data_IF_953360874877
#
_entry.id   IF_953360874877
#
_cell.length_a   1.000
_cell.length_b   1.000
_cell.length_c   1.000
_cell.angle_alpha   90.00
_cell.angle_beta   90.00
_cell.angle_gamma   90.00
#
_symmetry.space_group_name_H-M   'P 1'
#
loop_
_entity.id
_entity.type
_entity.pdbx_description
1 polymer ?
#
# COMPACT_ATOMS: atom_id res chain seq x y z
N UNK A 1 -4.15 -12.77 -48.14
CA UNK A 1 -3.55 -12.12 -47.15
C UNK A 1 -2.66 -12.83 -45.90
N UNK A 2 -1.19 -12.30 -45.59
CA UNK A 2 -0.54 -12.91 -44.38
C UNK A 2 -1.01 -12.46 -43.41
N UNK A 3 -1.97 -13.34 -42.43
CA UNK A 3 -2.20 -13.28 -40.73
C UNK A 3 -1.01 -12.52 -39.94
N UNK A 4 -1.64 -11.10 -39.30
CA UNK A 4 -0.99 -10.82 -38.41
C UNK A 4 -0.39 -11.81 -37.15
N UNK A 5 0.71 -11.36 -36.83
CA UNK A 5 1.83 -12.23 -35.95
C UNK A 5 2.28 -11.04 -34.62
N UNK A 6 1.78 -11.10 -33.38
CA UNK A 6 2.49 -9.95 -32.51
C UNK A 6 3.64 -10.05 -32.36
N UNK A 7 4.41 -8.69 -31.99
CA UNK A 7 6.17 -8.59 -32.45
C UNK A 7 6.52 -9.12 -30.87
N UNK A 8 5.74 -9.46 -29.91
CA UNK A 8 5.62 -10.23 -28.67
C UNK A 8 5.27 -11.57 -28.05
N UNK A 9 4.88 -12.55 -29.54
CA UNK A 9 4.76 -13.77 -29.10
C UNK A 9 5.82 -14.78 -28.93
N UNK A 10 7.02 -14.34 -29.54
CA UNK A 10 8.20 -15.07 -28.92
C UNK A 10 8.93 -14.68 -27.54
N UNK A 11 8.44 -13.59 -26.42
CA UNK A 11 8.83 -12.95 -25.62
C UNK A 11 7.72 -14.38 -24.69
N UNK A 12 6.49 -14.11 -25.38
CA UNK A 12 5.35 -14.77 -24.32
C UNK A 12 5.44 -16.22 -24.89
N UNK A 13 6.44 -16.97 -25.53
CA UNK A 13 6.27 -17.73 -25.71
C UNK A 13 7.59 -18.56 -24.34
N UNK A 14 8.70 -18.15 -24.80
CA UNK A 14 10.16 -18.04 -23.70
C UNK A 14 8.90 -17.40 -21.95
N UNK A 15 8.94 -16.94 -21.75
CA UNK A 15 8.05 -16.44 -20.14
C UNK A 15 7.03 -17.37 -20.16
N UNK A 16 6.14 -18.74 -20.72
CA UNK A 16 5.45 -19.52 -20.63
C UNK A 16 6.35 -20.73 -20.22
N UNK A 17 7.34 -21.30 -21.01
CA UNK A 17 8.15 -21.95 -21.00
C UNK A 17 9.35 -21.78 -19.76
N UNK A 18 9.50 -20.91 -19.49
CA UNK A 18 10.56 -20.54 -18.22
C UNK A 18 9.51 -21.14 -16.75
N UNK A 19 8.46 -20.99 -16.86
CA UNK A 19 7.40 -21.49 -15.98
C UNK A 19 6.46 -23.00 -16.06
N UNK A 20 7.81 -23.69 -16.66
CA UNK A 20 6.86 -25.31 -17.13
C UNK A 20 8.02 -26.28 -16.39
N UNK A 21 7.66 -26.67 -15.64
CA UNK A 21 8.52 -27.67 -14.68
C UNK A 21 7.88 -29.23 -15.14
N UNK A 22 8.87 -30.04 -15.64
CA UNK A 22 8.44 -31.73 -16.36
C UNK A 22 6.92 -32.30 -15.37
N UNK A 23 6.96 -32.03 -14.06
CA UNK A 23 6.18 -32.66 -12.77
C UNK A 23 6.13 -31.66 -12.00
N UNK A 24 5.21 -30.85 -12.25
CA UNK A 24 4.82 -29.70 -10.86
C UNK A 24 3.85 -30.61 -10.56
N UNK A 25 2.74 -30.95 -10.96
CA UNK A 25 1.52 -30.90 -10.26
C UNK A 25 1.28 -32.49 -9.46
N UNK A 26 1.69 -33.92 -10.54
CA UNK A 26 1.96 -35.13 -10.16
C UNK A 26 3.64 -35.40 -10.45
N UNK A 27 3.92 -36.26 -9.82
CA UNK A 27 5.53 -37.16 -9.74
C UNK A 27 5.90 -37.78 -10.43
N UNK A 28 6.55 -38.71 -10.86
CA UNK A 28 6.86 -39.38 -12.17
C UNK A 28 5.55 -41.10 -11.97
N UNK A 29 5.79 -41.54 -12.94
CA UNK A 29 4.93 -42.52 -12.50
C UNK A 29 5.43 -44.01 -11.84
N UNK A 30 6.96 -43.78 -12.32
CA UNK A 30 8.13 -44.58 -11.56
C UNK A 30 8.75 -44.02 -11.44
N UNK A 31 9.47 -43.94 -9.81
CA UNK A 31 10.27 -42.99 -9.50
C UNK A 31 11.60 -44.27 -9.66
N UNK A 32 12.57 -43.43 -10.21
CA UNK A 32 14.28 -44.20 -10.55
C UNK A 32 14.27 -44.56 -9.00
N UNK A 33 15.46 -45.77 -8.67
CA UNK A 33 15.78 -45.72 -7.25
C UNK A 33 17.25 -45.62 -7.98
N UNK A 34 18.15 -44.41 -7.02
CA UNK A 34 19.18 -44.38 -7.29
C UNK A 34 20.41 -46.05 -7.18
N UNK A 35 21.11 -46.04 -8.23
CA UNK A 35 22.10 -46.93 -8.09
C UNK A 35 23.09 -46.75 -6.49
N UNK A 36 23.72 -48.20 -5.87
CA UNK A 36 24.36 -47.73 -4.72
C UNK A 36 25.51 -47.49 -5.04
N UNK A 37 26.10 -47.23 -6.22
CA UNK A 37 27.64 -46.64 -6.49
C UNK A 37 27.21 -44.75 -6.58
N UNK A 38 25.60 -44.59 -6.75
CA UNK A 38 25.61 -42.86 -6.77
C UNK A 38 24.93 -42.54 -5.73
N UNK A 39 26.07 -42.39 -4.72
CA UNK A 39 25.50 -41.79 -3.22
C UNK A 39 25.91 -40.75 -3.12
N UNK A 40 25.69 -39.65 -2.32
CA UNK A 40 26.00 -38.43 -2.09
C UNK A 40 27.32 -38.19 -1.91
N UNK A 41 27.94 -37.50 -2.90
CA UNK A 41 29.46 -37.45 -1.88
C UNK A 41 29.40 -36.11 -1.40
N UNK A 42 30.66 -35.74 -0.92
CA UNK A 42 30.51 -34.35 -0.27
C UNK A 42 31.03 -33.64 -0.63
N UNK A 43 30.39 -31.93 -0.58
CA UNK A 43 30.35 -30.75 -1.37
C UNK A 43 29.79 -31.00 -2.99
N UNK A 44 28.80 -32.40 -3.11
CA UNK A 44 28.17 -32.43 -4.37
C UNK A 44 26.66 -31.34 -4.96
N UNK A 45 26.46 -30.78 -3.58
CA UNK A 45 25.31 -29.72 -3.95
C UNK A 45 25.53 -28.52 -3.73
N UNK A 46 26.66 -28.53 -3.46
CA UNK A 46 27.60 -26.51 -3.68
C UNK A 46 27.23 -26.29 -4.85
N UNK A 47 27.19 -25.18 -5.04
CA UNK A 47 27.16 -24.12 -6.22
C UNK A 47 28.66 -23.98 -6.59
N UNK A 48 28.83 -24.26 -6.76
CA UNK A 48 30.74 -23.93 -7.95
C UNK A 48 30.55 -22.55 -8.61
N UNK A 49 31.08 -21.42 -7.80
CA UNK A 49 31.49 -20.26 -7.90
C UNK A 49 31.78 -20.16 -9.71
N UNK A 50 31.51 -19.43 -10.17
CA UNK A 50 32.33 -19.17 -11.91
C UNK A 50 33.43 -18.85 -11.32
N UNK A 51 34.50 -19.48 -12.44
CA UNK A 51 35.73 -18.53 -12.55
C UNK A 51 35.56 -17.02 -12.96
N UNK A 52 36.25 -16.36 -12.14
CA UNK A 52 36.27 -14.88 -12.53
C UNK A 52 36.61 -14.36 -13.82
N UNK A 53 36.25 -14.29 -14.66
CA UNK A 53 36.12 -13.52 -15.29
C UNK A 53 36.61 -12.13 -15.35
N UNK A 54 37.74 -11.47 -15.93
CA UNK A 54 38.13 -9.97 -15.65
C UNK A 54 36.61 -9.67 -16.68
N UNK A 55 36.42 -8.94 -15.55
CA UNK A 55 35.27 -8.01 -15.81
C UNK A 55 35.66 -7.38 -16.82
N UNK A 56 34.95 -7.51 -18.21
CA UNK A 56 34.72 -6.58 -19.33
C UNK A 56 34.76 -5.23 -18.72
N UNK A 57 35.27 -4.63 -18.96
CA UNK A 57 35.85 -3.32 -18.65
C UNK A 57 34.61 -2.68 -18.35
N UNK A 58 34.24 -2.65 -16.96
CA UNK A 58 33.37 -1.24 -16.61
C UNK A 58 33.87 -0.39 -17.34
N UNK A 59 32.96 0.74 -17.69
CA UNK A 59 33.53 1.90 -18.60
C UNK A 59 34.30 2.88 -17.61
N UNK A 60 35.59 2.25 -18.26
CA UNK A 60 36.86 3.36 -17.43
C UNK A 60 36.09 4.64 -17.48
N UNK A 61 35.65 5.09 -16.53
CA UNK A 61 35.80 7.00 -16.44
C UNK A 61 37.34 7.35 -16.85
N UNK A 62 37.04 8.14 -17.91
CA UNK A 62 38.26 8.78 -18.70
C UNK A 62 38.83 9.49 -17.69
N UNK A 63 40.15 9.62 -16.85
CA UNK A 63 40.70 10.21 -16.30
C UNK A 63 40.71 11.82 -16.44
N UNK A 64 39.96 12.79 -15.63
CA UNK A 64 40.11 14.27 -15.98
C UNK A 64 41.40 14.57 -15.42
N UNK A 65 42.29 14.62 -16.75
CA UNK A 65 43.93 14.53 -16.73
C UNK A 65 43.52 16.19 -16.43
N UNK A 66 43.91 16.93 -14.97
CA UNK A 66 44.49 18.48 -14.96
C UNK A 66 45.67 18.58 -15.71
N UNK A 67 45.10 20.06 -16.08
CA UNK A 67 46.21 20.48 -17.51
C UNK A 67 47.63 20.70 -16.10
N UNK A 68 49.14 20.04 -16.76
CA UNK A 68 50.30 20.16 -16.13
C UNK A 68 50.45 21.85 -15.84
N UNK A 69 51.23 22.24 -14.95
CA UNK A 69 51.69 23.45 -14.47
C UNK A 69 52.49 24.01 -15.64
N UNK A 70 52.96 23.25 -16.39
CA UNK A 70 53.52 23.64 -17.40
C UNK A 70 52.76 24.56 -19.04
N UNK A 71 51.36 24.38 -18.74
CA UNK A 71 50.19 24.27 -19.81
C UNK A 71 49.30 25.56 -19.42
N UNK A 72 50.13 26.60 -20.83
CA UNK A 72 49.85 28.03 -20.69
C UNK A 72 48.52 28.20 -21.54
N UNK A 73 47.52 28.19 -21.68
CA UNK A 73 46.11 28.62 -22.98
C UNK A 73 46.32 29.13 -23.35
N UNK A 74 46.59 29.23 -24.76
CA UNK A 74 46.49 29.96 -25.34
C UNK A 74 45.83 31.13 -25.14
N UNK A 75 45.30 31.86 -24.79
CA UNK A 75 44.67 33.18 -24.76
C UNK A 75 45.13 34.63 -25.63
N UNK A 76 45.85 34.51 -26.35
CA UNK A 76 45.64 35.76 -27.42
C UNK A 76 45.30 35.71 -28.30
N UNK A 77 43.61 35.52 -28.53
CA UNK A 77 43.08 36.46 -29.88
C UNK A 77 43.28 38.14 -29.95
N UNK A 78 43.80 38.53 -30.82
CA UNK A 78 44.04 39.98 -30.20
C UNK A 78 42.33 40.05 -31.46
N UNK A 79 42.08 40.49 -29.92
CA UNK A 79 40.62 41.32 -30.14
C UNK A 79 40.75 42.72 -30.41
N UNK A 80 40.28 43.51 -31.09
CA UNK A 80 39.87 45.33 -30.68
C UNK A 80 38.87 45.24 -30.21
N UNK A 81 38.84 45.65 -29.10
CA UNK A 81 37.92 45.71 -27.83
C UNK A 81 37.15 47.28 -28.30
N UNK A 82 37.66 47.93 -29.16
CA UNK A 82 37.54 49.47 -29.73
C UNK A 82 36.08 49.36 -30.71
N UNK A 83 36.51 48.30 -31.51
CA UNK A 83 35.92 48.06 -32.81
C UNK A 83 34.27 46.95 -32.30
N UNK A 84 34.76 46.05 -31.41
CA UNK A 84 33.42 45.10 -31.04
C UNK A 84 32.79 45.66 -29.77
N UNK A 85 33.25 46.73 -29.08
CA UNK A 85 32.24 47.60 -28.45
C UNK A 85 31.62 48.67 -29.12
N UNK A 86 32.15 49.07 -30.06
CA UNK A 86 31.26 49.61 -30.81
C UNK A 86 29.97 48.93 -31.77
N UNK A 87 30.74 47.92 -32.55
CA UNK A 87 29.36 46.67 -32.54
C UNK A 87 28.48 46.37 -31.61
N UNK A 88 28.86 46.29 -30.92
CA UNK A 88 27.91 46.13 -29.77
C UNK A 88 26.87 46.97 -29.25
N UNK A 89 27.26 48.00 -29.36
CA UNK A 89 26.40 49.19 -29.07
C UNK A 89 25.85 49.28 -30.58
N UNK A 90 26.15 49.30 -31.67
CA UNK A 90 24.91 49.22 -32.79
C UNK A 90 23.95 48.36 -32.87
N UNK A 91 24.68 46.94 -32.49
CA UNK A 91 23.77 46.04 -32.71
C UNK A 91 23.21 45.75 -31.10
N UNK A 92 23.62 46.13 -29.93
CA UNK A 92 22.77 45.63 -29.04
C UNK A 92 21.16 46.76 -28.74
N UNK A 93 20.13 45.99 -28.12
CA UNK A 93 19.12 46.19 -27.72
C UNK A 93 18.90 47.55 -27.11
N UNK A 94 18.32 48.77 -27.14
CA UNK A 94 18.30 49.90 -26.18
C UNK A 94 17.84 49.88 -25.26
N UNK A 95 18.19 50.41 -23.99
CA UNK A 95 17.81 49.93 -22.61
C UNK A 95 16.84 50.09 -22.41
N UNK A 96 15.73 49.96 -21.55
CA UNK A 96 14.67 49.42 -21.02
C UNK A 96 14.27 50.52 -20.20
N UNK A 97 13.61 52.04 -21.13
CA UNK A 97 13.20 53.43 -20.21
C UNK A 97 12.79 52.73 -18.88
N UNK A 98 13.35 53.40 -17.81
CA UNK A 98 12.28 53.64 -16.87
C UNK A 98 10.79 54.06 -16.73
N UNK A 99 10.01 53.24 -16.00
CA UNK A 99 9.05 54.08 -16.31
C UNK A 99 8.54 55.29 -15.73
N UNK A 100 8.67 56.72 -16.43
CA UNK A 100 8.88 57.95 -16.05
C UNK A 100 7.75 58.30 -16.73
N UNK A 101 6.68 59.62 -16.15
CA UNK A 101 5.36 60.75 -16.68
C UNK A 101 6.01 62.00 -16.77
N UNK A 102 5.94 62.90 -17.54
CA UNK A 102 6.32 63.85 -18.11
C UNK A 102 5.21 64.78 -18.22
N UNK A 103 4.68 65.39 -17.59
CA UNK A 103 3.54 66.21 -17.70
C UNK A 103 3.48 67.85 -17.63
N UNK A 104 4.83 68.12 -17.46
CA UNK A 104 5.42 69.53 -17.75
C UNK A 104 5.67 69.70 -19.13
N UNK A 105 5.62 70.64 -19.91
CA UNK A 105 6.06 71.08 -21.33
C UNK A 105 7.30 71.21 -21.07
N UNK A 106 8.13 71.56 -20.03
CA UNK A 106 9.58 72.05 -19.64
C UNK A 106 10.69 70.24 -19.73
N UNK A 107 9.60 69.11 -19.80
CA UNK A 107 10.10 68.00 -19.48
C UNK A 107 10.57 67.26 -18.54
N UNK A 108 9.77 67.66 -17.00
CA UNK A 108 10.58 67.33 -15.77
C UNK A 108 9.42 65.75 -15.47
N UNK A 109 10.26 64.95 -15.20
CA UNK A 109 10.01 63.18 -15.14
C UNK A 109 9.74 62.84 -13.81
N UNK A 110 8.43 62.67 -13.74
CA UNK A 110 8.37 61.79 -12.12
C UNK A 110 8.56 60.66 -12.41
N UNK A 111 9.16 59.94 -11.48
CA UNK A 111 9.09 58.34 -11.57
C UNK A 111 8.09 57.74 -11.09
N UNK A 112 7.50 56.68 -11.67
CA UNK A 112 5.80 55.85 -11.52
C UNK A 112 5.91 55.42 -10.02
N UNK A 113 7.15 54.43 -9.53
CA UNK A 113 7.41 53.54 -8.85
C UNK A 113 6.42 54.51 -7.46
N UNK A 114 6.82 55.74 -7.01
CA UNK A 114 6.20 56.38 -6.04
C UNK A 114 4.82 57.64 -6.12
N UNK A 115 4.36 57.50 -7.02
CA UNK A 115 2.88 57.95 -7.71
C UNK A 115 1.58 57.39 -7.35
N UNK A 116 1.90 55.94 -7.16
CA UNK A 116 0.62 55.35 -7.13
C UNK A 116 -0.02 54.74 -8.55
N UNK A 117 0.17 55.02 -9.54
CA UNK A 117 -0.03 54.46 -10.82
C UNK A 117 0.12 53.05 -10.86
N UNK A 118 0.85 52.15 -10.32
CA UNK A 118 1.00 50.80 -10.46
C UNK A 118 0.32 50.04 -8.77
N UNK A 119 -0.10 49.16 -9.37
CA UNK A 119 -0.91 48.63 -7.76
C UNK A 119 0.27 47.97 -6.84
N UNK A 120 0.61 48.58 -5.21
CA UNK A 120 0.65 47.78 -4.61
C UNK A 120 0.28 46.66 -3.85
N UNK A 121 0.77 45.79 -3.99
CA UNK A 121 -0.12 44.49 -3.40
C UNK A 121 0.06 44.08 -2.67
N UNK A 122 1.42 44.75 -1.63
CA UNK A 122 0.98 44.38 -0.31
C UNK A 122 0.31 45.46 0.74
N UNK A 123 -0.60 46.55 -0.01
CA UNK A 123 -1.39 47.72 0.21
C UNK A 123 -3.00 46.85 -0.14
N UNK A 124 -3.22 45.66 -0.53
CA UNK A 124 -4.36 44.98 -1.22
C UNK A 124 -5.37 44.74 0.50
N UNK A 125 -6.69 44.63 0.48
CA UNK A 125 -7.51 44.36 1.19
C UNK A 125 -7.40 43.13 1.83
N UNK A 126 -7.13 42.18 1.05
CA UNK A 126 -6.94 40.64 1.40
C UNK A 126 -6.04 40.41 1.64
N UNK A 127 -4.89 41.60 2.34
CA UNK A 127 -2.99 41.00 1.70
C UNK A 127 -2.84 39.92 3.47
N UNK A 128 -2.77 39.05 3.60
CA UNK A 128 -2.26 38.21 4.84
C UNK A 128 -3.93 37.62 5.04
N UNK A 129 -4.73 37.32 4.42
CA UNK A 129 -6.55 36.75 4.78
C UNK A 129 -6.05 35.58 3.92
N UNK A 130 -6.40 34.36 4.54
CA UNK A 130 -7.02 33.40 4.08
C UNK A 130 -8.02 33.55 3.20
N UNK A 131 -7.72 32.96 1.66
CA UNK A 131 -8.77 32.99 0.64
C UNK A 131 -9.98 31.63 1.33
N UNK A 132 -11.51 32.73 1.04
CA UNK A 132 -12.84 31.45 1.19
C UNK A 132 -12.37 30.29 0.37
N UNK A 133 -11.60 30.08 -0.47
CA UNK A 133 -12.05 28.69 -1.52
C UNK A 133 -11.20 27.59 -0.83
N UNK A 134 -10.23 28.33 0.43
CA UNK A 134 -9.30 27.21 1.22
C UNK A 134 -9.71 26.87 2.29
N UNK A 135 -10.44 27.77 3.00
CA UNK A 135 -11.41 27.50 3.95
C UNK A 135 -12.49 26.46 3.36
N UNK A 136 -13.57 26.51 2.87
CA UNK A 136 -13.99 25.76 2.43
C UNK A 136 -13.86 24.25 1.64
N UNK A 137 -12.41 24.12 1.05
CA UNK A 137 -11.62 23.42 0.63
C UNK A 137 -11.19 22.27 1.84
N UNK A 138 -10.91 22.85 3.04
CA UNK A 138 -9.98 22.48 4.11
C UNK A 138 -11.54 21.65 4.90
N UNK A 139 -12.99 22.15 5.08
CA UNK A 139 -13.96 21.94 5.59
C UNK A 139 -14.26 20.92 5.01
N UNK A 140 -14.17 20.47 3.55
CA UNK A 140 -14.61 19.39 2.89
C UNK A 140 -13.61 18.35 2.92
N UNK A 141 -12.42 18.47 3.18
CA UNK A 141 -11.30 17.37 3.23
C UNK A 141 -11.78 17.20 4.96
N UNK A 142 -11.87 17.35 5.73
CA UNK A 142 -12.36 17.32 7.34
C UNK A 142 -13.77 16.45 6.83
N UNK A 143 -14.47 16.51 6.24
CA UNK A 143 -15.96 15.82 6.13
C UNK A 143 -15.32 14.48 5.24
N UNK A 144 -14.48 14.69 4.46
CA UNK A 144 -14.41 13.25 3.80
C UNK A 144 -13.59 12.16 5.00
N UNK A 145 -12.51 12.92 5.55
CA UNK A 145 -11.78 12.35 6.62
C UNK A 145 -12.51 11.99 7.57
N UNK A 146 -14.04 12.14 8.17
CA UNK A 146 -14.79 11.47 9.08
C UNK A 146 -15.81 11.03 8.05
N UNK A 147 -16.24 10.67 6.87
CA UNK A 147 -16.69 10.05 6.43
C UNK A 147 -16.30 8.77 6.34
N UNK A 148 -14.75 8.92 6.16
CA UNK A 148 -13.94 7.55 5.85
C UNK A 148 -13.66 7.12 7.10
N UNK A 149 -13.30 7.36 8.22
CA UNK A 149 -13.33 7.35 9.48
C UNK A 149 -14.38 6.32 9.85
N UNK A 150 -15.90 7.21 9.35
CA UNK A 150 -17.11 6.19 10.14
C UNK A 150 -17.51 5.45 9.05
N UNK A 151 -17.04 5.28 7.72
CA UNK A 151 -17.61 3.92 6.99
C UNK A 151 -16.09 2.68 7.54
N UNK A 152 -14.78 2.89 8.20
CA UNK A 152 -14.08 1.98 8.05
C UNK A 152 -14.44 1.65 9.63
N UNK A 153 -15.17 2.34 10.86
CA UNK A 153 -15.52 1.91 11.97
C UNK A 153 -16.59 0.69 11.58
N UNK A 154 -17.73 1.06 10.63
CA UNK A 154 -18.97 0.81 10.84
C UNK A 154 -18.67 -0.57 9.23
N UNK A 155 -17.37 -1.14 8.87
CA UNK A 155 -17.05 -2.23 8.66
C UNK A 155 -16.31 -2.74 9.45
N UNK A 156 -15.95 -2.40 10.84
CA UNK A 156 -15.33 -3.25 11.86
C UNK A 156 -16.17 -3.95 12.66
N UNK A 157 -16.91 -2.59 12.78
CA UNK A 157 -18.10 -3.47 13.58
C UNK A 157 -19.47 -4.15 12.84
N UNK A 158 -19.32 -4.49 11.37
CA UNK A 158 -19.95 -5.24 10.64
C UNK A 158 -18.90 -7.12 10.89
N UNK A 159 -17.90 -6.75 11.08
CA UNK A 159 -17.04 -7.84 11.09
C UNK A 159 -16.69 -8.17 12.29
N UNK A 160 -17.06 -7.10 13.53
CA UNK A 160 -16.83 -8.00 14.74
C UNK A 160 -18.15 -8.54 15.49
N UNK A 161 -17.80 -9.64 16.10
CA UNK A 161 -18.60 -10.53 16.39
C UNK A 161 -19.59 -10.24 17.65
N UNK A 162 -20.76 -10.17 17.89
CA UNK A 162 -21.93 -9.53 18.74
C UNK A 162 -21.64 -9.88 20.16
N UNK A 163 -21.11 -8.87 20.80
CA UNK A 163 -21.67 -9.33 22.12
C UNK A 163 -22.95 -9.62 23.06
N UNK A 164 -22.62 -10.84 23.65
CA UNK A 164 -23.85 -11.08 24.31
C UNK A 164 -23.93 -9.88 25.78
N UNK A 165 -25.08 -9.16 25.70
CA UNK A 165 -25.24 -8.42 26.74
C UNK A 165 -25.89 -9.19 28.16
N UNK A 166 -25.60 -8.47 29.60
CA UNK A 166 -25.81 -8.93 30.51
C UNK A 166 -27.51 -9.74 30.67
N UNK A 167 -27.66 -9.18 30.23
CA UNK A 167 -29.78 -9.29 29.79
C UNK A 167 -30.05 -10.28 29.33
N UNK A 168 -29.16 -10.45 27.83
CA UNK A 168 -29.33 -11.70 26.86
C UNK A 168 -29.04 -12.51 27.88
N UNK A 169 -27.73 -12.64 28.62
CA UNK A 169 -26.78 -14.16 28.81
C UNK A 169 -27.81 -14.27 30.18
N UNK A 170 -28.38 -14.13 31.15
CA UNK A 170 -29.26 -14.00 31.67
C UNK A 170 -30.36 -15.37 31.19
N UNK A 171 -30.97 -14.27 30.58
CA UNK A 171 -32.19 -14.87 29.68
C UNK A 171 -31.88 -16.29 28.79
N UNK A 172 -30.88 -16.59 28.22
CA UNK A 172 -30.35 -17.16 27.50
C UNK A 172 -30.13 -19.07 28.36
N UNK A 173 -29.44 -18.12 29.67
CA UNK A 173 -29.23 -19.03 30.70
C UNK A 173 -30.36 -19.80 31.31
N UNK A 174 -31.55 -18.73 31.55
CA UNK A 174 -32.83 -18.91 31.95
C UNK A 174 -33.32 -20.53 31.22
N UNK A 175 -33.43 -19.72 30.01
CA UNK A 175 -34.07 -20.95 29.13
C UNK A 175 -33.19 -22.00 29.12
N UNK A 176 -31.98 -21.82 28.72
CA UNK A 176 -30.91 -23.45 29.14
C UNK A 176 -31.30 -24.56 30.21
N UNK A 177 -31.61 -23.87 31.37
CA UNK A 177 -32.04 -24.40 32.50
C UNK A 177 -33.60 -24.86 32.89
N UNK A 178 -34.07 -24.17 31.99
CA UNK A 178 -35.58 -24.66 31.97
C UNK A 178 -35.64 -25.79 31.01
N UNK A 179 -35.09 -26.16 30.11
CA UNK A 179 -34.96 -26.93 28.85
C UNK A 179 -33.97 -28.34 29.33
N UNK A 180 -33.16 -28.35 30.70
CA UNK A 180 -32.84 -28.99 31.46
C UNK A 180 -33.28 -29.63 32.41
N UNK A 181 -34.31 -28.73 33.10
CA UNK A 181 -35.07 -29.60 34.23
C UNK A 181 -36.28 -30.20 33.23
N UNK A 182 -36.64 -29.43 31.99
CA UNK A 182 -37.40 -31.08 30.58
C UNK A 182 -37.19 -31.80 31.10
N UNK A 183 -35.77 -31.79 30.08
CA UNK A 183 -35.52 -33.01 30.02
C UNK A 183 -34.79 -33.88 31.06
N UNK A 184 -34.39 -33.59 32.28
CA UNK A 184 -34.22 -34.31 33.16
C UNK A 184 -35.39 -34.77 34.22
N UNK A 185 -36.30 -34.00 34.00
CA UNK A 185 -38.00 -34.85 34.10
C UNK A 185 -38.24 -35.57 33.34
N UNK A 186 -37.80 -35.84 32.04
CA UNK A 186 -38.50 -37.09 31.43
C UNK A 186 -37.10 -38.13 31.70
N UNK A 187 -35.74 -38.01 31.76
CA UNK A 187 -35.18 -38.89 32.24
C UNK A 187 -35.44 -39.44 33.46
N UNK A 188 -35.87 -39.04 34.42
CA UNK A 188 -36.17 -39.23 35.77
C UNK A 188 -37.56 -39.89 35.90
N UNK A 189 -38.52 -39.66 35.18
CA UNK A 189 -39.89 -40.50 34.64
C UNK A 189 -39.80 -41.76 33.66
N UNK A 190 -38.16 -42.05 33.23
CA UNK A 190 -38.04 -43.70 32.61
C UNK A 190 -37.96 -44.87 33.44
N UNK A 191 -38.61 -46.11 33.06
CA UNK A 191 -38.81 -47.35 34.00
C UNK A 191 -37.28 -47.28 34.30
N UNK A 192 -37.16 -48.20 35.33
CA UNK A 192 -36.43 -48.98 35.81
C UNK A 192 -35.59 -49.89 35.18
N UNK A 193 -36.36 -50.70 34.39
CA UNK A 193 -36.19 -51.38 33.62
C UNK A 193 -36.25 -51.27 31.99
N UNK A 194 -34.58 -51.21 31.14
CA UNK A 194 -34.18 -51.27 29.66
C UNK A 194 -34.05 -52.46 29.06
N UNK A 195 -35.28 -53.21 29.38
CA UNK A 195 -34.85 -54.70 28.30
C UNK A 195 -35.02 -54.65 27.14
N UNK A 196 -35.81 -53.18 26.38
CA UNK A 196 -36.09 -53.16 24.92
C UNK A 196 -34.48 -52.50 24.23
N UNK A 197 -34.46 -52.55 23.16
CA UNK A 197 -33.37 -51.66 22.48
C UNK A 197 -33.71 -50.34 22.52
N UNK A 198 -35.10 -50.15 22.05
CA UNK A 198 -35.73 -49.06 21.94
C UNK A 198 -35.56 -48.17 23.42
N UNK A 199 -35.89 -48.76 24.68
CA UNK A 199 -35.68 -48.17 25.95
C UNK A 199 -34.34 -47.76 26.13
N UNK A 200 -33.33 -48.63 25.61
CA UNK A 200 -31.65 -47.95 26.19
C UNK A 200 -31.46 -47.16 24.66
N UNK A 201 -31.49 -47.28 23.49
CA UNK A 201 -31.36 -45.82 22.93
C UNK A 201 -32.21 -44.83 23.73
N UNK A 202 -33.42 -44.60 23.79
CA UNK A 202 -34.22 -43.49 24.09
C UNK A 202 -33.17 -43.14 25.39
N UNK A 203 -32.95 -43.43 26.62
CA UNK A 203 -32.22 -43.53 27.83
C UNK A 203 -30.99 -42.95 26.87
N UNK A 204 -30.03 -43.34 26.41
CA UNK A 204 -28.88 -42.91 25.84
C UNK A 204 -28.84 -41.55 25.10
N UNK A 205 -30.16 -41.03 24.10
CA UNK A 205 -30.13 -39.77 23.97
C UNK A 205 -30.81 -38.78 24.64
N UNK A 206 -31.33 -39.22 26.15
CA UNK A 206 -31.58 -38.67 26.80
C UNK A 206 -30.48 -38.09 27.97
N UNK A 207 -29.48 -39.04 28.09
CA UNK A 207 -28.52 -38.79 28.63
C UNK A 207 -27.54 -37.66 27.96
N UNK A 208 -27.49 -37.64 26.71
CA UNK A 208 -26.30 -37.53 25.58
C UNK A 208 -26.62 -35.65 25.84
N UNK A 209 -28.13 -35.74 25.71
CA UNK A 209 -28.87 -34.47 25.94
C UNK A 209 -28.16 -33.54 26.84
N UNK A 210 -28.23 -34.08 27.93
CA UNK A 210 -28.39 -33.56 29.46
C UNK A 210 -26.95 -33.33 29.24
N UNK A 211 -25.88 -33.98 28.59
CA UNK A 211 -24.68 -33.62 29.32
C UNK A 211 -24.37 -32.47 28.05
N UNK A 212 -24.95 -32.78 27.03
CA UNK A 212 -24.78 -31.18 26.22
C UNK A 212 -25.03 -29.79 26.80
N UNK A 213 -26.63 -29.93 27.18
CA UNK A 213 -27.45 -28.87 28.37
C UNK A 213 -25.68 -28.76 29.17
N UNK A 214 -25.33 -29.01 30.18
CA UNK A 214 -24.94 -29.11 31.08
C UNK A 214 -23.42 -28.18 30.50
N UNK A 215 -22.55 -28.93 29.77
CA UNK A 215 -21.67 -28.43 29.19
C UNK A 215 -21.50 -26.82 28.53
N UNK A 216 -22.76 -26.76 28.10
CA UNK A 216 -23.49 -25.27 27.37
C UNK A 216 -23.72 -23.96 28.39
N UNK A 217 -24.39 -24.89 29.39
CA UNK A 217 -24.76 -23.96 30.78
C UNK A 217 -23.01 -23.63 31.52
N UNK A 218 -22.57 -24.66 31.63
CA UNK A 218 -21.11 -24.20 32.40
C UNK A 218 -20.17 -23.43 31.51
N UNK A 219 -20.20 -23.37 29.99
CA UNK A 219 -19.32 -22.62 29.25
C UNK A 219 -19.92 -21.23 29.50
N UNK A 220 -21.70 -20.87 29.29
CA UNK A 220 -21.80 -19.47 29.36
C UNK A 220 -21.71 -18.78 31.13
N UNK A 221 -21.88 -19.76 32.02
CA UNK A 221 -21.65 -19.22 33.48
C UNK A 221 -20.20 -19.30 33.80
N UNK A 222 -19.60 -19.48 33.02
CA UNK A 222 -17.94 -19.73 33.41
C UNK A 222 -17.36 -18.43 32.69
N UNK A 223 -18.14 -18.05 31.78
CA UNK A 223 -17.51 -17.07 30.92
C UNK A 223 -17.91 -15.49 31.01
N UNK A 224 -17.57 -14.23 31.47
CA UNK A 224 -18.43 -13.60 31.48
C UNK A 224 -18.40 -12.90 30.13
N UNK A 225 -17.47 -12.59 29.66
CA UNK A 225 -17.86 -11.94 28.41
C UNK A 225 -18.00 -12.86 26.92
N UNK A 226 -18.86 -13.37 25.92
CA UNK A 226 -19.12 -14.23 25.08
C UNK A 226 -19.41 -13.29 23.92
N UNK A 227 -18.87 -14.18 22.76
CA UNK A 227 -18.48 -13.52 21.32
C UNK A 227 -19.76 -14.38 20.38
N UNK A 228 -20.92 -13.74 19.82
CA UNK A 228 -21.77 -14.66 19.10
C UNK A 228 -21.13 -14.06 17.84
N UNK A 229 -21.09 -15.19 16.78
CA UNK A 229 -20.59 -15.12 15.45
C UNK A 229 -22.03 -15.06 14.64
N UNK A 230 -21.74 -13.33 13.96
CA UNK A 230 -23.01 -13.31 12.91
C UNK A 230 -22.93 -13.98 11.95
#
# INVERSE_FOLDING_TARGET
PLRYISKYSEFVRREAEKNKSQWKTMGPAKVAVPSPNDFLQKRSKEPKPAPKKKEEEGEKLLPLSVPRRTYHPVVRVKKNFIYENAVAVIRGEPKKPQHFCVDSRQGDKYLLEPSGLFPKYTRKKNYGVIPKYVTRRNEEMKREEEEYQASVLEQLQKKAMKTLSEEERENVLKALKKNWEETNRAFQSLPVLTDTSYKRMHKQELELKLQQLEHDIAAIENHKTVYIAN
#
